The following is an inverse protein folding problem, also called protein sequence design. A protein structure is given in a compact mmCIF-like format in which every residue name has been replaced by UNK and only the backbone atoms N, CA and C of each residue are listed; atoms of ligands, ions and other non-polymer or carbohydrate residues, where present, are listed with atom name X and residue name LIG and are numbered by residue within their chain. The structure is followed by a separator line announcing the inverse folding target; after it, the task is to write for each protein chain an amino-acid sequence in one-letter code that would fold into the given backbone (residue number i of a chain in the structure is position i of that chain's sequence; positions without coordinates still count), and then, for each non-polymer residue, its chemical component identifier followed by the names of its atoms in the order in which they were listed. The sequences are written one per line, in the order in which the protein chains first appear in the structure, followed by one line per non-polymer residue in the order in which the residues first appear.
data_IF_962393790973
#
_entry.id   IF_962393790973
#
_cell.length_a   1.000
_cell.length_b   1.000
_cell.length_c   1.000
_cell.angle_alpha   90.00
_cell.angle_beta   90.00
_cell.angle_gamma   90.00
#
_symmetry.space_group_name_H-M   'P 1'
#
loop_
_entity.id
_entity.type
_entity.pdbx_description
1 polymer ?
#
# COMPACT_ATOMS: atom_id res chain seq x y z
N UNK A 1 22.24 -17.37 5.75
CA UNK A 1 22.15 -17.34 6.92
C UNK A 1 20.43 -17.85 7.35
N UNK A 2 20.21 -18.53 8.56
CA UNK A 2 18.84 -18.12 9.27
C UNK A 2 18.05 -16.43 9.12
N UNK A 3 18.47 -15.70 9.20
CA UNK A 3 17.73 -14.60 9.24
C UNK A 3 17.58 -13.79 7.92
N UNK A 4 18.04 -14.00 6.83
CA UNK A 4 17.96 -13.74 5.56
C UNK A 4 16.70 -14.88 5.48
N UNK A 5 16.47 -16.25 5.65
CA UNK A 5 15.65 -16.74 4.89
C UNK A 5 13.69 -15.75 6.08
N UNK A 6 14.29 -15.84 6.84
CA UNK A 6 13.20 -15.11 7.72
C UNK A 6 12.60 -14.25 6.48
N UNK A 7 13.37 -12.93 6.77
CA UNK A 7 13.40 -11.60 5.80
C UNK A 7 12.81 -12.28 4.40
N UNK A 8 13.20 -13.11 3.86
CA UNK A 8 12.39 -13.30 2.35
C UNK A 8 11.37 -13.73 2.30
N UNK A 9 10.74 -14.63 3.25
CA UNK A 9 9.07 -15.02 4.23
C UNK A 9 8.52 -13.78 4.00
N UNK A 10 9.25 -12.60 5.61
CA UNK A 10 8.21 -11.83 5.43
C UNK A 10 8.17 -10.90 4.03
N UNK A 11 9.16 -11.02 3.03
CA UNK A 11 8.56 -9.98 2.06
C UNK A 11 7.89 -10.69 1.03
N UNK A 12 7.54 -11.58 1.26
CA UNK A 12 6.66 -12.57 -0.08
C UNK A 12 5.22 -11.93 0.40
N UNK A 13 4.82 -11.35 1.48
CA UNK A 13 3.88 -10.51 1.85
C UNK A 13 3.34 -9.21 1.25
N UNK A 14 4.71 -8.84 1.34
CA UNK A 14 4.71 -7.46 0.40
C UNK A 14 4.85 -7.18 -1.01
N UNK A 15 4.41 -8.55 -1.49
CA UNK A 15 4.65 -8.62 -3.10
C UNK A 15 3.21 -9.05 -3.52
N UNK A 16 2.38 -8.35 -4.27
CA UNK A 16 1.39 -7.94 -5.09
C UNK A 16 1.57 -8.60 -6.44
N UNK A 17 0.69 -9.36 -6.57
CA UNK A 17 0.90 -10.07 -8.00
C UNK A 17 -0.85 -9.54 -8.49
N UNK A 18 -0.84 -8.27 -9.88
CA UNK A 18 -1.39 -8.25 -10.68
C UNK A 18 -0.91 -8.54 -11.78
N UNK A 19 -2.13 -9.46 -12.31
CA UNK A 19 -2.08 -9.59 -13.87
C UNK A 19 -0.53 -10.55 -14.50
N UNK A 20 0.05 -11.16 -13.37
CA UNK A 20 1.26 -11.90 -13.62
C UNK A 20 2.25 -10.60 -13.20
N UNK A 21 2.07 -9.91 -12.78
CA UNK A 21 3.32 -8.77 -12.74
C UNK A 21 3.26 -9.23 -11.12
N UNK A 22 4.55 -8.73 -10.78
CA UNK A 22 4.87 -8.17 -9.50
C UNK A 22 5.10 -7.21 -8.70
N UNK A 23 4.27 -6.73 -7.59
CA UNK A 23 4.53 -5.44 -7.30
C UNK A 23 4.94 -5.20 -6.19
N UNK A 24 6.27 -4.70 -5.41
CA UNK A 24 6.60 -4.45 -4.27
C UNK A 24 5.70 -3.21 -3.38
N UNK A 25 5.11 -3.76 -2.71
CA UNK A 25 4.22 -3.20 -1.56
C UNK A 25 4.78 -1.71 -0.90
N UNK A 26 6.30 -1.97 -0.70
CA UNK A 26 7.18 -1.20 -0.11
C UNK A 26 7.19 -0.28 -1.21
N UNK A 27 7.91 -0.32 -2.24
CA UNK A 27 7.99 0.67 -3.64
C UNK A 27 6.87 1.60 -3.47
N UNK A 28 5.73 1.08 -3.57
CA UNK A 28 4.29 2.07 -4.11
C UNK A 28 3.92 2.89 -2.84
N UNK A 29 4.37 2.10 -1.31
CA UNK A 29 4.54 2.90 0.04
C UNK A 29 5.74 4.23 -0.06
N UNK A 30 6.83 3.93 -0.97
CA UNK A 30 7.57 4.96 -0.48
C UNK A 30 7.27 6.20 -1.80
N UNK A 31 6.89 5.82 -2.45
CA UNK A 31 6.62 6.94 -3.62
C UNK A 31 5.47 7.87 -2.84
N UNK A 32 4.42 6.96 -2.45
CA UNK A 32 3.48 7.91 -2.08
C UNK A 32 3.95 8.36 -0.49
N UNK A 33 4.43 7.99 0.08
CA UNK A 33 5.53 8.56 1.80
C UNK A 33 6.22 10.04 0.97
N UNK A 34 6.60 10.12 -0.41
CA UNK A 34 7.27 11.27 -0.68
C UNK A 34 6.11 12.45 -1.04
N UNK A 35 4.87 12.30 -1.29
CA UNK A 35 4.24 13.28 -1.22
C UNK A 35 3.95 14.21 0.05
N UNK A 36 4.04 15.44 0.40
CA UNK A 36 3.85 16.33 1.50
C UNK A 36 2.78 15.71 2.52
N UNK A 37 1.67 15.91 2.10
CA UNK A 37 0.62 15.53 2.39
C UNK A 37 0.46 14.47 3.80
N UNK A 38 1.24 13.48 3.21
CA UNK A 38 1.06 12.04 3.84
C UNK A 38 1.71 12.04 5.43
N UNK A 39 0.64 11.63 6.31
CA UNK A 39 1.30 11.31 7.41
C UNK A 39 1.78 9.56 7.34
N UNK A 40 1.21 8.75 7.22
CA UNK A 40 1.57 7.35 6.93
C UNK A 40 0.80 6.83 5.58
N UNK A 41 1.41 5.64 5.30
CA UNK A 41 0.49 4.86 4.42
C UNK A 41 0.70 3.46 4.71
N UNK A 42 -0.06 2.91 4.36
CA UNK A 42 0.48 1.18 3.49
C UNK A 42 -0.57 0.51 2.80
N UNK A 43 0.41 -0.35 2.01
CA UNK A 43 0.02 -0.50 0.68
C UNK A 43 -0.02 -2.08 0.69
N UNK A 44 -1.50 -2.90 0.08
CA UNK A 44 -1.86 -3.88 0.30
C UNK A 44 -2.87 -4.74 -0.69
N UNK A 45 -2.60 -6.09 -0.43
CA UNK A 45 -2.95 -6.53 -1.43
C UNK A 45 -4.11 -6.74 -1.73
N UNK A 46 -5.24 -6.30 -3.00
CA UNK A 46 -6.44 -6.02 -3.12
C UNK A 46 -7.14 -7.22 -3.43
N UNK A 47 -8.33 -8.69 -3.39
CA UNK A 47 -8.19 -9.22 -3.89
C UNK A 47 -8.81 -8.76 -5.37
N UNK A 48 -9.39 -9.32 -6.74
CA UNK A 48 -9.63 -8.80 -7.68
C UNK A 48 -9.83 -10.21 -8.71
N UNK A 49 -11.06 -9.50 -9.34
CA UNK A 49 -11.53 -11.06 -10.29
C UNK A 49 -10.73 -11.09 -11.43
N UNK A 50 -10.23 -10.05 -11.96
CA UNK A 50 -9.45 -9.67 -13.16
C UNK A 50 -8.42 -10.11 -12.96
N UNK A 51 -7.90 -8.78 -12.10
CA UNK A 51 -6.08 -9.00 -12.17
C UNK A 51 -5.43 -10.14 -10.89
N UNK A 52 -6.35 -11.01 -10.11
CA UNK A 52 -6.13 -11.54 -9.42
C UNK A 52 -5.78 -10.85 -7.85
N UNK A 53 -4.88 -10.12 -8.08
CA UNK A 53 -4.94 -8.73 -7.15
C UNK A 53 -4.79 -7.54 -7.55
N UNK A 54 -4.97 -6.10 -6.61
CA UNK A 54 -4.18 -5.18 -6.73
C UNK A 54 -4.23 -4.45 -6.08
N UNK A 55 -3.17 -3.41 -5.98
CA UNK A 55 -2.63 -2.71 -4.60
C UNK A 55 -3.79 -1.40 -4.36
N UNK A 56 -3.70 -2.04 -3.14
CA UNK A 56 -4.71 -1.07 -2.20
C UNK A 56 -3.88 -0.08 -1.17
N UNK A 57 -3.79 1.36 -1.15
CA UNK A 57 -2.95 1.93 -0.62
C UNK A 57 -4.04 2.73 0.67
N UNK A 58 -3.69 2.54 1.88
CA UNK A 58 -4.71 3.18 2.97
C UNK A 58 -3.48 4.42 3.69
N UNK A 59 -4.06 5.31 3.56
CA UNK A 59 -3.02 6.53 3.73
C UNK A 59 -3.90 7.47 4.89
N UNK A 60 -3.33 8.06 5.38
CA UNK A 60 -3.73 8.67 6.95
C UNK A 60 -2.55 10.27 6.54
N UNK A 61 -3.71 11.28 6.39
CA UNK A 61 -3.10 13.00 5.96
C UNK A 61 -3.19 13.64 6.35
N UNK A 62 -2.09 14.46 7.15
CA UNK A 62 -1.58 15.30 8.15
C UNK A 62 -3.02 16.24 8.19
N UNK A 63 -3.01 16.41 9.53
CA UNK A 63 -4.32 17.25 10.21
C UNK A 63 -4.41 18.54 9.11
N UNK A 64 -3.73 19.19 9.07
CA UNK A 64 -3.56 20.55 8.20
C UNK A 64 -3.01 20.20 6.57
N UNK A 65 -4.07 18.93 6.23
CA UNK A 65 -3.43 19.25 4.65
C UNK A 65 -4.88 18.16 4.08
N UNK A 66 -4.78 18.51 2.65
CA UNK A 66 -6.22 17.90 2.14
C UNK A 66 -5.12 17.10 0.66
N UNK A 67 -5.87 15.98 0.50
CA UNK A 67 -5.12 15.80 -0.93
C UNK A 67 -6.73 14.83 -0.73
N UNK A 68 -7.05 14.40 -2.86
CA UNK A 68 -7.72 13.59 -3.39
C UNK A 68 -6.91 12.28 -3.31
N UNK A 69 -7.46 10.87 -3.62
CA UNK A 69 -7.67 10.13 -4.22
C UNK A 69 -6.93 10.13 -5.89
N UNK A 70 -7.16 11.24 -6.63
CA UNK A 70 -6.71 11.66 -7.81
C UNK A 70 -5.70 12.35 -8.02
N UNK A 71 -5.21 13.39 -6.85
CA UNK A 71 -4.02 13.70 -6.84
C UNK A 71 -3.00 12.55 -6.17
N UNK A 72 -3.12 11.50 -4.93
CA UNK A 72 -2.10 10.78 -4.85
C UNK A 72 -1.75 9.59 -6.18
N UNK A 73 -3.11 9.17 -7.05
CA UNK A 73 -2.50 8.57 -8.01
C UNK A 73 -1.67 9.13 -8.92
N UNK A 74 -2.00 10.63 -9.23
CA UNK A 74 -1.74 11.00 -10.35
C UNK A 74 0.19 11.29 -9.60
N UNK A 75 0.32 11.51 -8.44
CA UNK A 75 1.63 11.42 -7.98
C UNK A 75 2.03 10.47 -8.04
N UNK A 76 2.03 9.32 -7.82
CA UNK A 76 2.28 8.30 -8.21
C UNK A 76 2.37 7.73 -9.67
N UNK A 77 2.20 8.55 -10.55
CA UNK A 77 2.30 8.09 -11.82
C UNK A 77 3.29 8.51 -11.96
N UNK A 78 3.92 9.66 -11.63
CA UNK A 78 5.09 10.30 -11.81
C UNK A 78 6.57 9.17 -11.04
N UNK A 79 5.95 8.53 -10.38
CA UNK A 79 7.45 7.99 -9.65
C UNK A 79 7.15 6.43 -10.16
N UNK A 80 6.09 5.87 -10.48
CA UNK A 80 6.23 4.16 -10.40
C UNK A 80 5.76 3.79 -12.01
N UNK A 81 5.90 2.97 -12.12
CA UNK A 81 5.35 2.45 -13.71
C UNK A 81 3.92 1.82 -13.59
N UNK A 82 2.82 2.13 -14.67
CA UNK A 82 1.87 2.50 -14.50
C UNK A 82 0.85 1.11 -13.88
N UNK A 83 1.81 -0.12 -14.04
CA UNK A 83 1.00 -1.14 -13.28
C UNK A 83 1.06 -0.89 -11.76
N UNK A 84 2.21 -0.23 -11.33
CA UNK A 84 2.64 -0.36 -9.97
C UNK A 84 1.72 0.72 -9.10
N UNK A 85 0.98 1.53 -9.86
CA UNK A 85 0.46 2.42 -9.13
C UNK A 85 -1.24 1.95 -8.48
N UNK A 86 -1.04 2.21 -7.40
CA UNK A 86 -2.56 1.66 -6.78
C UNK A 86 -4.04 2.01 -7.58
N UNK A 87 -5.01 1.46 -7.61
CA UNK A 87 -6.26 1.34 -8.08
C UNK A 87 -7.01 2.30 -7.34
N UNK A 88 -6.61 2.08 -6.18
CA UNK A 88 -7.38 2.45 -5.00
C UNK A 88 -6.82 2.98 -3.34
N UNK A 89 -7.58 4.50 -3.25
CA UNK A 89 -6.73 5.03 -2.08
C UNK A 89 -7.76 4.90 -1.12
N UNK A 90 -7.68 4.84 0.08
CA UNK A 90 -8.67 5.08 1.05
C UNK A 90 -7.78 5.69 2.59
N UNK A 91 -8.89 7.07 2.59
CA UNK A 91 -7.85 7.69 3.14
C UNK A 91 -8.53 7.68 4.51
N UNK A 92 -8.14 6.99 5.72
CA UNK A 92 -8.33 6.18 6.79
C UNK A 92 -7.35 5.91 8.22
N UNK A 93 -7.86 6.24 9.09
CA UNK A 93 -6.61 6.14 10.29
C UNK A 93 -5.70 4.17 9.57
N UNK A 94 -4.65 4.44 9.98
CA UNK A 94 -4.03 3.35 9.88
C UNK A 94 -3.89 2.60 11.29
N UNK A 95 -4.25 1.50 11.62
CA UNK A 95 -3.97 0.93 12.90
C UNK A 95 -2.42 0.43 13.04
N UNK A 96 -2.02 1.24 14.33
CA UNK A 96 -0.68 0.83 14.83
C UNK A 96 -0.46 0.37 16.22
N UNK A 97 0.68 -0.53 16.48
CA UNK A 97 0.71 -0.78 17.98
C UNK A 97 1.12 0.29 18.18
N UNK A 98 1.53 0.06 19.90
CA UNK A 98 1.80 0.71 20.56
C UNK A 98 3.30 1.34 20.56
N UNK A 99 3.97 0.71 19.89
CA UNK A 99 4.80 1.34 19.78
C UNK A 99 5.65 1.93 18.08
N UNK A 100 3.93 2.16 17.62
CA UNK A 100 4.01 2.94 16.33
C UNK A 100 4.21 2.26 15.22
N UNK A 101 4.35 0.39 15.26
CA UNK A 101 4.25 -0.02 13.79
C UNK A 101 3.14 -0.21 13.46
N UNK A 102 3.09 -0.29 11.74
CA UNK A 102 1.74 -0.38 10.88
C UNK A 102 1.49 -1.60 11.35
N UNK A 103 0.26 -2.54 11.69
CA UNK A 103 -0.32 -3.59 11.87
C UNK A 103 -1.42 -4.03 10.40
N UNK A 104 -0.26 -4.04 9.47
CA UNK A 104 -0.90 -4.12 8.00
C UNK A 104 -1.46 -5.39 7.84
N UNK A 105 -1.66 -6.58 8.80
CA UNK A 105 -2.60 -7.59 8.85
C UNK A 105 -4.11 -6.96 8.76
N UNK A 106 -4.48 -6.29 9.63
CA UNK A 106 -5.50 -5.72 9.61
C UNK A 106 -5.82 -4.82 8.92
N UNK A 107 -5.18 -4.50 7.51
CA UNK A 107 -5.47 -3.65 6.55
C UNK A 107 -5.80 -4.31 5.35
N UNK A 108 -5.22 -6.22 5.19
CA UNK A 108 -5.21 -6.83 4.27
C UNK A 108 -6.57 -7.66 4.80
N UNK A 109 -6.90 -7.36 6.12
CA UNK A 109 -8.62 -8.23 6.21
C UNK A 109 -9.62 -7.24 5.75
N UNK A 110 -9.29 -5.87 6.12
CA UNK A 110 -10.02 -4.58 5.61
C UNK A 110 -9.72 -4.86 3.77
N UNK A 111 -9.14 -4.77 3.41
CA UNK A 111 -8.80 -5.12 1.64
C UNK A 111 -9.99 -6.57 1.44
N UNK A 112 -9.93 -7.53 2.30
CA UNK A 112 -10.62 -8.67 1.50
C UNK A 112 -12.22 -8.33 1.73
N UNK A 113 -12.81 -7.50 2.73
CA UNK A 113 -13.71 -7.47 2.94
C UNK A 113 -14.56 -6.47 2.21
N UNK A 114 -13.28 -5.64 1.49
CA UNK A 114 -13.94 -4.14 1.06
C UNK A 114 -14.75 -3.83 -0.45
N UNK A 115 -15.28 -5.31 -0.59
CA UNK A 115 -15.83 -5.94 -2.17
C UNK A 115 -17.64 -5.35 -1.20
#
# INVERSE_FOLDING_TARGET
EPDRYVKIKDRSKDIIISGGENISSLEVEDAIYRHPSVLACAVVAKPDPKWGETPLAFVEVKSDATVSQADLIAHCKTLLASYKVPKEIRFEEIPKTSTGKIQKFQLRERAKNAN
#
